data_IF_000622730957
#
_entry.id   IF_000622730957
#
_cell.length_a   1.000
_cell.length_b   1.000
_cell.length_c   1.000
_cell.angle_alpha   90.00
_cell.angle_beta   90.00
_cell.angle_gamma   90.00
#
_symmetry.space_group_name_H-M   'P 1'
#
loop_
_entity.id
_entity.type
_entity.pdbx_description
1 polymer ?
#
# COMPACT_ATOMS: atom_id res chain seq x y z
N UNK A 1 46.89 -24.97 -34.66
CA UNK A 1 45.53 -24.88 -35.25
C UNK A 1 44.28 -25.35 -33.74
N UNK A 2 44.93 -26.17 -33.05
CA UNK A 2 44.03 -26.94 -31.97
C UNK A 2 43.64 -25.36 -31.24
N UNK A 3 44.53 -24.62 -30.46
CA UNK A 3 43.69 -23.93 -29.79
C UNK A 3 43.14 -23.22 -29.99
N UNK A 4 43.12 -22.49 -31.23
CA UNK A 4 41.59 -22.05 -31.88
C UNK A 4 40.84 -22.41 -31.76
N UNK A 5 40.69 -23.71 -32.61
CA UNK A 5 39.26 -24.22 -32.39
C UNK A 5 38.89 -24.80 -30.46
N UNK A 6 39.46 -24.53 -29.67
CA UNK A 6 39.45 -25.00 -28.42
C UNK A 6 38.80 -23.92 -27.69
N UNK A 7 39.38 -22.82 -27.85
CA UNK A 7 38.48 -21.14 -27.89
C UNK A 7 37.14 -20.92 -28.30
N UNK A 8 37.16 -21.45 -29.70
CA UNK A 8 35.98 -21.23 -30.33
C UNK A 8 34.79 -22.07 -29.56
N UNK A 9 35.45 -23.32 -29.64
CA UNK A 9 34.09 -24.21 -28.54
C UNK A 9 33.90 -23.94 -27.44
N UNK A 10 34.87 -23.31 -26.57
CA UNK A 10 34.64 -23.00 -24.85
C UNK A 10 33.97 -21.78 -25.25
N UNK A 11 34.13 -20.95 -26.39
CA UNK A 11 33.05 -19.56 -26.66
C UNK A 11 31.79 -19.90 -26.77
N UNK A 12 31.76 -20.43 -27.83
CA UNK A 12 30.23 -21.39 -28.31
C UNK A 12 29.67 -22.04 -26.96
N UNK A 13 30.38 -22.85 -25.92
CA UNK A 13 29.45 -23.46 -24.57
C UNK A 13 29.13 -22.62 -23.30
N UNK A 14 29.86 -20.89 -23.36
CA UNK A 14 29.57 -19.86 -22.62
C UNK A 14 28.08 -19.10 -23.41
N UNK A 15 28.21 -18.92 -24.43
CA UNK A 15 27.31 -18.20 -25.06
C UNK A 15 25.64 -19.30 -24.60
N UNK A 16 26.21 -20.59 -24.93
CA UNK A 16 25.12 -21.42 -25.22
C UNK A 16 24.57 -21.61 -23.34
N UNK A 17 25.33 -21.48 -22.70
CA UNK A 17 24.57 -21.37 -21.02
C UNK A 17 23.67 -20.04 -21.03
N UNK A 18 24.57 -18.72 -21.37
CA UNK A 18 23.80 -17.64 -21.32
C UNK A 18 22.59 -17.40 -22.05
N UNK A 19 22.51 -17.77 -23.17
CA UNK A 19 21.34 -17.83 -23.92
C UNK A 19 20.43 -18.72 -23.33
N UNK A 20 20.74 -19.97 -22.35
CA UNK A 20 19.86 -20.76 -21.88
C UNK A 20 19.33 -20.03 -20.80
N UNK A 21 20.08 -19.28 -19.80
CA UNK A 21 19.81 -18.81 -18.49
C UNK A 21 18.75 -17.68 -19.21
N UNK A 22 18.93 -16.88 -20.14
CA UNK A 22 18.21 -15.75 -20.06
C UNK A 22 16.51 -16.64 -20.69
N UNK A 23 16.86 -17.67 -21.44
CA UNK A 23 15.41 -18.44 -21.59
C UNK A 23 14.52 -19.13 -20.97
N UNK A 24 15.18 -19.17 -19.61
CA UNK A 24 14.84 -19.98 -18.19
C UNK A 24 14.03 -18.99 -17.47
N UNK A 25 14.69 -17.69 -17.82
CA UNK A 25 14.10 -16.13 -16.76
C UNK A 25 13.07 -16.05 -17.97
N UNK A 26 13.11 -15.83 -18.77
CA UNK A 26 11.86 -15.35 -19.65
C UNK A 26 10.84 -16.15 -19.43
N UNK A 27 11.33 -17.42 -19.38
CA UNK A 27 10.05 -18.33 -19.52
C UNK A 27 9.32 -18.46 -17.51
N UNK A 28 10.80 -18.44 -16.44
CA UNK A 28 10.17 -18.42 -15.45
C UNK A 28 8.96 -16.97 -14.95
N UNK A 29 9.68 -15.88 -15.66
CA UNK A 29 8.73 -14.60 -15.82
C UNK A 29 7.69 -14.33 -16.41
N UNK A 30 7.14 -15.48 -17.34
CA UNK A 30 6.35 -15.85 -18.18
C UNK A 30 4.91 -16.50 -17.26
N UNK A 31 6.05 -17.84 -17.03
CA UNK A 31 4.89 -18.56 -16.08
C UNK A 31 4.62 -18.08 -14.87
N UNK A 32 5.34 -16.91 -14.14
CA UNK A 32 5.12 -15.97 -12.86
C UNK A 32 3.66 -14.77 -13.13
N UNK A 33 3.57 -14.29 -14.69
CA UNK A 33 2.65 -13.89 -15.02
C UNK A 33 1.47 -14.28 -15.35
N UNK A 34 1.38 -15.54 -15.84
CA UNK A 34 0.58 -16.71 -16.57
C UNK A 34 -0.39 -17.08 -14.90
N UNK A 35 0.65 -17.13 -14.04
CA UNK A 35 -0.14 -18.26 -12.91
C UNK A 35 -0.62 -16.83 -12.07
N UNK A 36 -0.29 -15.84 -11.99
CA UNK A 36 -0.79 -14.32 -11.77
C UNK A 36 -1.73 -13.85 -11.96
N UNK A 37 -2.10 -14.06 -13.16
CA UNK A 37 -3.29 -13.99 -14.42
C UNK A 37 -4.08 -14.70 -13.98
N UNK A 38 -4.28 -15.90 -13.75
CA UNK A 38 -5.23 -17.30 -13.45
C UNK A 38 -5.68 -17.26 -11.79
N UNK A 39 -4.13 -16.68 -11.04
CA UNK A 39 -5.15 -16.20 -9.68
C UNK A 39 -6.18 -15.21 -9.48
N UNK A 40 -5.37 -14.54 -10.41
CA UNK A 40 -6.86 -13.29 -10.40
C UNK A 40 -8.12 -13.44 -10.45
N UNK A 41 -8.32 -14.07 -11.69
CA UNK A 41 -9.96 -14.52 -12.15
C UNK A 41 -10.15 -15.25 -11.33
N UNK A 42 -9.78 -15.69 -9.91
CA UNK A 42 -10.24 -16.58 -8.91
C UNK A 42 -11.30 -15.28 -8.01
N UNK A 43 -11.31 -14.12 -8.11
CA UNK A 43 -11.36 -13.40 -6.54
C UNK A 43 -12.43 -12.41 -7.05
N UNK A 44 -12.96 -12.59 -8.58
CA UNK A 44 -14.34 -11.58 -8.73
C UNK A 44 -15.50 -12.03 -8.72
N UNK A 45 -16.09 -12.71 -7.83
CA UNK A 45 -17.63 -12.76 -7.59
C UNK A 45 -18.41 -11.81 -8.06
N UNK A 46 -19.15 -11.65 -8.82
CA UNK A 46 -20.47 -11.26 -9.70
C UNK A 46 -21.61 -10.47 -8.63
N UNK A 47 -21.02 -11.40 -7.46
CA UNK A 47 -21.74 -10.70 -6.03
C UNK A 47 -21.25 -9.95 -5.39
N UNK A 48 -22.01 -8.87 -4.83
CA UNK A 48 -21.49 -8.24 -3.08
C UNK A 48 -22.06 -8.58 -2.65
N UNK A 49 -20.81 -9.32 -2.02
CA UNK A 49 -21.05 -10.32 -0.41
C UNK A 49 -20.64 -8.94 0.71
N UNK A 50 -21.22 -8.73 1.42
CA UNK A 50 -20.97 -7.90 2.46
C UNK A 50 -19.98 -8.27 3.61
N UNK A 51 -20.08 -10.01 3.82
CA UNK A 51 -18.53 -10.67 4.66
C UNK A 51 -17.41 -10.12 3.81
N UNK A 52 -17.48 -11.03 2.55
CA UNK A 52 -15.96 -10.19 1.35
C UNK A 52 -15.52 -9.30 1.67
N UNK A 53 -16.37 -8.57 1.22
CA UNK A 53 -15.54 -6.88 1.25
C UNK A 53 -14.98 -6.68 2.84
N UNK A 54 -15.73 -6.86 3.85
CA UNK A 54 -15.00 -6.24 5.18
C UNK A 54 -13.93 -7.38 5.57
N UNK A 55 -13.75 -8.39 4.81
CA UNK A 55 -12.66 -9.54 4.93
C UNK A 55 -11.36 -8.49 4.82
N UNK A 56 -10.86 -8.88 6.05
CA UNK A 56 -8.99 -8.86 5.74
C UNK A 56 -8.47 -9.83 4.64
N UNK A 57 -8.49 -9.32 3.40
CA UNK A 57 -7.41 -10.01 2.29
C UNK A 57 -6.30 -9.80 1.88
N UNK A 58 -5.85 -9.06 2.87
CA UNK A 58 -4.25 -8.71 2.84
C UNK A 58 -3.80 -8.30 1.74
N UNK A 59 -4.66 -7.72 0.99
CA UNK A 59 -4.08 -7.58 -0.50
C UNK A 59 -3.51 -5.68 -0.44
N UNK A 60 -3.56 -5.18 0.42
CA UNK A 60 -3.17 -3.77 0.47
C UNK A 60 -1.53 -3.87 1.20
N UNK A 61 -0.86 -3.54 -0.32
CA UNK A 61 0.58 -2.77 0.33
C UNK A 61 0.10 -1.73 0.60
N UNK A 62 1.34 -1.16 1.93
CA UNK A 62 1.03 -0.05 2.17
C UNK A 62 2.22 0.77 1.20
N UNK A 63 1.98 1.84 0.94
CA UNK A 63 3.16 2.99 0.41
C UNK A 63 3.73 3.60 1.22
N UNK A 64 4.92 3.77 0.93
CA UNK A 64 5.93 4.29 1.51
C UNK A 64 5.41 5.69 2.43
N UNK A 65 5.17 6.69 1.60
CA UNK A 65 4.37 7.75 2.84
C UNK A 65 2.86 7.13 4.05
N UNK A 66 2.26 6.50 3.56
CA UNK A 66 1.28 6.22 4.48
C UNK A 66 1.84 5.70 5.81
N UNK A 67 2.78 5.05 6.07
CA UNK A 67 3.47 4.19 7.33
C UNK A 67 3.86 5.63 8.10
N UNK A 68 4.87 6.65 7.07
CA UNK A 68 5.65 8.06 7.46
C UNK A 68 4.37 9.28 7.55
N UNK A 69 3.88 9.52 6.81
CA UNK A 69 3.06 10.91 6.80
C UNK A 69 2.47 10.86 8.39
N UNK A 70 1.65 10.07 9.41
CA UNK A 70 1.32 11.02 10.40
C UNK A 70 2.49 11.53 11.50
N UNK A 71 3.72 10.32 11.75
CA UNK A 71 4.76 10.70 12.53
C UNK A 71 5.34 12.25 12.23
N UNK A 72 5.60 11.99 10.78
CA UNK A 72 6.23 12.95 10.20
C UNK A 72 5.40 14.58 10.45
N UNK A 73 4.68 14.69 10.37
CA UNK A 73 3.92 15.18 10.16
C UNK A 73 3.52 16.45 11.69
N UNK A 74 3.25 15.28 12.72
CA UNK A 74 3.60 15.30 14.17
C UNK A 74 4.92 16.05 14.17
N UNK A 75 6.04 15.82 13.97
CA UNK A 75 7.25 16.50 14.11
C UNK A 75 7.43 17.76 13.61
N UNK A 76 6.67 17.99 12.39
CA UNK A 76 6.74 19.41 12.04
C UNK A 76 5.75 19.89 12.55
N UNK A 77 4.50 20.10 13.32
CA UNK A 77 4.11 20.80 13.96
C UNK A 77 4.73 20.93 15.37
N UNK A 78 5.32 19.49 16.16
CA UNK A 78 6.54 19.95 16.85
C UNK A 78 7.52 21.11 16.77
N UNK A 79 8.23 20.97 15.50
CA UNK A 79 8.73 22.24 15.48
C UNK A 79 7.97 23.84 14.98
N UNK A 80 7.23 23.70 14.55
CA UNK A 80 6.14 24.52 14.28
C UNK A 80 5.66 25.56 15.63
N UNK A 81 5.61 24.58 16.46
CA UNK A 81 5.05 25.13 17.68
C UNK A 81 6.20 25.64 18.77
N UNK A 82 7.34 25.30 18.59
CA UNK A 82 8.74 25.47 19.26
C UNK A 82 8.88 26.85 18.48
N UNK A 83 8.90 27.23 16.67
CA UNK A 83 8.87 28.69 16.38
C UNK A 83 7.48 29.23 16.80
N UNK A 84 6.58 29.44 16.88
CA UNK A 84 5.60 30.01 17.65
C UNK A 84 6.01 30.60 18.82
N UNK A 85 6.20 29.60 19.98
CA UNK A 85 6.54 29.88 21.23
C UNK A 85 7.30 30.55 20.83
N UNK A 86 8.34 30.91 20.49
CA UNK A 86 9.49 31.86 20.27
C UNK A 86 8.98 33.07 19.66
N UNK A 87 8.09 32.78 18.82
CA UNK A 87 7.44 34.36 17.94
C UNK A 87 6.68 34.96 19.36
N UNK A 88 5.52 33.71 19.98
CA UNK A 88 4.93 35.07 20.94
C UNK A 88 5.17 35.48 22.31
N UNK A 89 6.58 34.89 22.26
CA UNK A 89 7.78 35.24 23.73
C UNK A 89 8.50 36.53 23.10
N UNK A 90 8.58 37.00 22.12
CA UNK A 90 9.13 37.88 21.48
C UNK A 90 10.83 37.79 20.85
N UNK A 91 10.63 36.37 21.08
CA UNK A 91 11.84 36.07 20.75
C UNK A 91 12.61 35.86 19.04
N UNK A 92 13.05 36.00 18.43
CA UNK A 92 13.81 35.44 17.04
C UNK A 92 13.08 34.18 17.01
N UNK A 93 12.44 34.11 15.92
CA UNK A 93 12.01 32.66 14.98
C UNK A 93 12.57 31.29 16.00
N UNK A 94 13.85 31.83 15.30
CA UNK A 94 14.77 30.41 15.48
C UNK A 94 15.25 30.12 16.42
N UNK A 95 15.51 30.67 17.35
CA UNK A 95 16.55 30.87 18.77
C UNK A 95 16.23 29.55 19.32
N UNK A 96 17.44 29.29 19.42
CA UNK A 96 17.77 28.00 19.87
C UNK A 96 17.43 26.63 19.65
N UNK A 97 17.81 26.48 18.51
CA UNK A 97 17.97 25.12 17.63
C UNK A 97 17.90 23.81 18.45
N UNK A 98 18.48 23.57 19.39
CA UNK A 98 18.09 22.47 20.51
C UNK A 98 16.89 22.16 21.02
N UNK A 99 15.73 23.59 21.20
CA UNK A 99 14.45 23.59 21.36
C UNK A 99 13.25 22.87 20.52
N UNK A 100 13.69 23.56 19.12
CA UNK A 100 12.97 23.21 18.29
C UNK A 100 13.13 21.43 17.89
N UNK A 101 14.65 21.13 18.04
CA UNK A 101 14.93 19.79 17.50
C UNK A 101 14.03 18.91 18.61
N UNK A 102 14.04 19.16 20.10
CA UNK A 102 13.63 18.74 21.30
C UNK A 102 11.99 18.39 21.09
N UNK A 103 11.33 19.74 20.89
CA UNK A 103 9.95 19.63 20.38
C UNK A 103 9.79 18.59 18.88
N UNK A 104 10.28 18.94 17.63
CA UNK A 104 10.17 17.89 16.62
C UNK A 104 10.15 16.52 16.88
N UNK A 105 11.32 15.80 18.21
CA UNK A 105 11.54 14.64 18.33
C UNK A 105 10.23 14.41 18.91
N UNK A 106 9.71 15.16 19.92
CA UNK A 106 8.25 14.72 21.09
C UNK A 106 7.45 14.60 20.31
N UNK A 107 6.99 16.00 19.54
CA UNK A 107 6.12 15.66 18.65
C UNK A 107 6.01 14.20 17.62
N UNK A 108 7.16 14.02 17.23
CA UNK A 108 6.92 12.60 16.45
C UNK A 108 6.67 11.35 17.18
N UNK A 109 7.31 11.36 18.21
CA UNK A 109 7.12 10.17 19.45
C UNK A 109 5.30 10.51 19.38
N UNK A 110 4.90 11.33 19.96
CA UNK A 110 3.25 11.60 20.24
C UNK A 110 2.86 10.97 18.90
N UNK A 111 3.21 11.50 17.80
CA UNK A 111 2.28 11.29 16.22
C UNK A 111 2.25 9.83 16.31
N UNK A 112 3.70 8.89 16.47
CA UNK A 112 3.38 8.09 16.51
C UNK A 112 2.31 7.40 17.19
N UNK A 113 2.62 7.36 18.46
CA UNK A 113 1.86 6.90 19.35
C UNK A 113 0.10 6.74 19.23
N UNK A 114 -0.25 8.43 19.02
CA UNK A 114 -1.64 8.51 18.08
C UNK A 114 -1.87 7.62 17.19
N UNK A 115 -0.67 7.59 16.26
CA UNK A 115 -1.12 6.49 14.96
C UNK A 115 -1.52 4.95 15.26
N UNK A 116 -0.62 4.65 15.94
CA UNK A 116 -1.27 2.73 16.89
C UNK A 116 -2.42 2.82 17.41
N UNK A 117 -2.44 4.14 18.25
CA UNK A 117 -4.10 4.04 18.98
C UNK A 117 -5.09 4.76 18.00
N UNK A 118 -5.21 4.93 16.85
CA UNK A 118 -6.29 5.27 15.72
C UNK A 118 -6.04 3.86 15.01
N UNK A 119 -5.36 3.22 14.46
CA UNK A 119 -5.17 2.10 13.82
C UNK A 119 -5.66 0.55 14.95
N UNK A 120 -5.54 0.89 15.73
CA UNK A 120 -6.11 -0.21 17.06
C UNK A 120 -7.93 0.21 16.94
N UNK A 121 -8.20 1.65 17.01
CA UNK A 121 -9.18 1.80 17.12
C UNK A 121 -10.22 1.50 15.62
N UNK A 122 -9.38 1.47 14.38
CA UNK A 122 -10.09 0.95 13.05
C UNK A 122 -10.56 0.17 13.39
N UNK A 123 -9.03 -0.95 13.37
CA UNK A 123 -9.20 -2.26 13.70
C UNK A 123 -10.37 -2.96 14.08
N UNK A 124 -10.31 -2.48 15.83
CA UNK A 124 -11.69 -2.86 15.97
C UNK A 124 -12.88 -2.41 15.77
N UNK A 125 -13.50 -1.37 15.40
CA UNK A 125 -14.72 -0.86 14.90
C UNK A 125 -14.76 -1.89 13.52
N UNK A 126 -13.33 -2.14 12.37
CA UNK A 126 -14.05 -3.07 11.30
C UNK A 126 -14.22 -4.54 11.61
N UNK A 127 -13.61 -4.88 12.81
CA UNK A 127 -14.41 -6.26 13.59
C UNK A 127 -15.29 -6.26 14.41
N UNK A 128 -15.91 -5.14 14.91
CA UNK A 128 -17.07 -5.08 15.42
C UNK A 128 -18.10 -5.26 14.04
N UNK A 129 -18.13 -4.40 12.96
CA UNK A 129 -19.11 -4.56 11.57
C UNK A 129 -19.24 -5.76 11.29
N UNK A 130 -17.87 -6.80 11.07
CA UNK A 130 -18.22 -7.62 10.55
C UNK A 130 -18.90 -8.86 11.42
N UNK A 131 -18.78 -8.46 12.82
CA UNK A 131 -18.95 -9.60 13.58
C UNK A 131 -20.37 -9.40 13.56
N UNK A 132 -20.93 -8.40 13.26
CA UNK A 132 -22.68 -7.66 13.20
C UNK A 132 -23.04 -8.29 11.96
N UNK A 133 -22.50 -7.96 10.76
CA UNK A 133 -22.73 -8.68 9.68
C UNK A 133 -23.25 -10.22 9.60
N UNK A 134 -22.32 -11.06 10.39
CA UNK A 134 -22.51 -12.68 10.45
C UNK A 134 -23.39 -12.89 11.61
N UNK A 135 -23.73 -12.43 12.47
CA UNK A 135 -24.75 -12.26 13.39
C UNK A 135 -26.48 -11.77 12.67
N UNK A 136 -26.53 -10.73 11.79
CA UNK A 136 -27.58 -10.74 10.61
C UNK A 136 -27.47 -10.77 9.07
N UNK A 137 -27.47 -11.78 9.24
CA UNK A 137 -27.07 -11.95 7.64
C UNK A 137 -28.70 -11.70 6.74
N UNK A 138 -29.68 -11.75 7.57
CA UNK A 138 -30.93 -11.04 7.08
C UNK A 138 -31.11 -9.95 6.47
N UNK A 139 -30.44 -8.96 7.15
CA UNK A 139 -30.50 -7.62 7.40
C UNK A 139 -29.84 -7.45 5.43
N UNK A 140 -28.25 -7.78 5.47
CA UNK A 140 -27.66 -8.12 4.38
C UNK A 140 -27.36 -8.95 3.28
N UNK A 141 -28.65 -8.80 2.01
CA UNK A 141 -28.50 -9.73 1.46
C UNK A 141 -27.45 -9.66 0.28
N UNK A 142 -26.80 -10.78 0.19
CA UNK A 142 -25.87 -10.64 -1.56
C UNK A 142 -26.92 -9.93 -2.45
N UNK A 143 -25.75 -8.66 -2.69
CA UNK A 143 -26.94 -8.09 -4.24
C UNK A 143 -26.04 -8.60 -5.57
N UNK A 144 -26.43 -8.76 -6.53
CA UNK A 144 -25.72 -8.99 -8.07
C UNK A 144 -25.42 -7.54 -8.34
N UNK A 145 -23.81 -7.92 -8.88
CA UNK A 145 -23.31 -6.49 -9.88
C UNK A 145 -24.43 -6.36 -10.80
N UNK A 146 -24.48 -5.18 -11.33
CA UNK A 146 -25.13 -4.92 -12.31
C UNK A 146 -24.22 -4.13 -13.32
N UNK A 147 -24.11 -4.38 -14.56
CA UNK A 147 -23.00 -3.54 -15.11
C UNK A 147 -23.78 -2.64 -15.94
N UNK A 148 -22.50 -1.27 -15.95
CA UNK A 148 -23.50 0.55 -16.52
C UNK A 148 -23.74 -0.16 -18.13
N UNK A 149 -23.78 -0.95 -18.63
CA UNK A 149 -24.52 -1.30 -19.52
C UNK A 149 -25.94 -2.08 -19.78
N UNK A 150 -26.18 -2.54 -18.32
CA UNK A 150 -27.57 -2.19 -17.87
C UNK A 150 -28.51 -1.18 -17.45
N UNK A 151 -27.64 -0.38 -16.68
CA UNK A 151 -28.21 0.73 -16.02
C UNK A 151 -28.45 1.92 -16.85
N UNK A 152 -29.40 2.25 -17.05
CA UNK A 152 -29.67 3.89 -17.85
C UNK A 152 -29.97 4.79 -16.83
N UNK A 153 -28.87 5.86 -16.43
CA UNK A 153 -28.70 6.91 -15.64
C UNK A 153 -29.28 8.17 -16.69
N UNK A 154 -29.73 9.61 -15.94
CA UNK A 154 -30.24 10.35 -16.64
C UNK A 154 -28.97 10.82 -16.72
N UNK A 155 -28.16 11.45 -17.78
CA UNK A 155 -27.42 12.17 -18.15
C UNK A 155 -27.57 14.14 -18.12
N UNK A 156 -27.10 14.64 -17.23
CA UNK A 156 -27.43 15.54 -16.83
C UNK A 156 -26.45 17.01 -17.52
N UNK A 157 -26.54 17.85 -18.56
CA UNK A 157 -25.21 18.25 -18.99
C UNK A 157 -25.14 19.55 -18.48
N UNK A 158 -23.37 19.94 -18.29
CA UNK A 158 -23.40 20.64 -17.51
C UNK A 158 -23.12 22.18 -18.85
N UNK A 159 -23.95 22.96 -18.77
CA UNK A 159 -24.55 24.24 -19.54
C UNK A 159 -23.48 25.47 -19.00
#
# INVERSE_FOLDING_TARGET
MLCILLNYLRYYDVYKEETFKMLLDYLLFFLYVVLKVYRLNEMGSDVIDPLELLSNKNQREPRFLSSVYNPVAAALSGFGLAAFLNWGFRRPIFSGIQKHIGFAIAGGLIGKYLDEKRDEYFATRDAILRHYVELHPEDFPPIPRKKYADVLERWVPIR
#
